data_IF_523659573880
#
_entry.id   IF_523659573880
#
_cell.length_a   1.000
_cell.length_b   1.000
_cell.length_c   1.000
_cell.angle_alpha   90.00
_cell.angle_beta   90.00
_cell.angle_gamma   90.00
#
_symmetry.space_group_name_H-M   'P 1'
#
loop_
_entity.id
_entity.type
_entity.pdbx_description
1 polymer ?
#
# COMPACT_ATOMS: atom_id res chain seq x y z
N UNK A 1 -7.05 -15.43 -2.73
CA UNK A 1 -6.39 -15.09 -4.15
C UNK A 1 -8.17 -14.54 -4.69
N UNK A 2 -8.67 -13.24 -4.92
CA UNK A 2 -9.83 -12.73 -5.63
C UNK A 2 -9.76 -11.88 -6.36
N UNK A 3 -11.06 -11.85 -7.57
CA UNK A 3 -10.85 -10.53 -8.54
C UNK A 3 -11.82 -9.59 -7.75
N UNK A 4 -11.35 -8.20 -7.72
CA UNK A 4 -12.94 -7.48 -7.21
C UNK A 4 -13.95 -6.74 -8.08
N UNK A 5 -15.24 -6.80 -8.02
CA UNK A 5 -15.87 -6.29 -9.42
C UNK A 5 -16.15 -5.05 -9.33
N UNK A 6 -16.15 -3.92 -8.20
CA UNK A 6 -15.88 -2.70 -8.45
C UNK A 6 -17.32 -2.68 -7.76
N UNK A 7 -18.13 -3.11 -7.17
CA UNK A 7 -19.36 -2.75 -6.66
C UNK A 7 -19.52 -1.76 -6.67
N UNK A 8 -18.80 -1.55 -4.99
CA UNK A 8 -18.79 -0.45 -3.80
C UNK A 8 -17.72 0.46 -4.39
N UNK A 9 -16.48 0.01 -4.74
CA UNK A 9 -15.35 0.76 -5.00
C UNK A 9 -15.06 0.99 -5.98
N UNK A 10 -15.96 1.79 -7.47
CA UNK A 10 -15.27 1.40 -8.61
C UNK A 10 -13.83 1.48 -9.44
N UNK A 11 -13.07 2.66 -8.56
CA UNK A 11 -12.11 2.42 -9.08
C UNK A 11 -10.94 1.45 -9.01
N UNK A 12 -11.37 0.62 -7.93
CA UNK A 12 -10.67 -1.31 -7.73
C UNK A 12 -11.18 -2.05 -8.83
N UNK A 13 -12.29 -1.48 -9.88
CA UNK A 13 -12.70 -2.61 -10.53
C UNK A 13 -11.27 -2.98 -11.05
N UNK A 14 -11.65 -4.38 -11.18
CA UNK A 14 -10.45 -5.39 -12.40
C UNK A 14 -9.28 -5.71 -11.97
N UNK A 15 -9.13 -4.96 -10.37
CA UNK A 15 -7.75 -5.12 -8.79
C UNK A 15 -8.11 -6.54 -8.89
N UNK A 16 -6.86 -7.51 -8.59
CA UNK A 16 -6.23 -8.26 -7.68
C UNK A 16 -6.35 -8.44 -6.22
N UNK A 17 -6.63 -9.14 -5.47
CA UNK A 17 -6.47 -8.72 -4.02
C UNK A 17 -6.28 -10.06 -4.26
N UNK A 18 -4.80 -10.40 -2.97
CA UNK A 18 -3.85 -11.49 -2.97
C UNK A 18 -3.26 -11.35 -1.39
N UNK A 19 -3.97 -12.56 -0.22
CA UNK A 19 -3.31 -12.20 0.66
C UNK A 19 -2.07 -13.20 1.00
N UNK A 20 -1.39 -12.84 1.54
CA UNK A 20 0.44 -13.50 2.29
C UNK A 20 0.17 -14.01 3.35
N UNK A 21 0.31 -15.29 3.38
CA UNK A 21 -0.27 -15.75 4.99
C UNK A 21 1.33 -15.44 6.04
N UNK A 22 2.71 -15.55 5.39
CA UNK A 22 3.67 -15.06 5.48
C UNK A 22 3.86 -13.80 5.88
N UNK A 23 3.68 -13.13 4.84
CA UNK A 23 3.87 -11.42 4.70
C UNK A 23 3.18 -11.00 5.10
N UNK A 24 1.61 -11.66 5.90
CA UNK A 24 0.76 -10.76 6.86
C UNK A 24 0.00 -9.73 6.21
N UNK A 25 0.58 -9.70 4.70
CA UNK A 25 0.19 -8.51 4.01
C UNK A 25 -1.15 -8.92 3.65
N UNK A 26 -2.32 -7.96 2.72
CA UNK A 26 -2.86 -7.82 1.53
C UNK A 26 -2.43 -6.72 0.62
N UNK A 27 -2.29 -7.44 -0.21
CA UNK A 27 -2.05 -6.80 -1.77
C UNK A 27 -2.42 -6.74 -2.80
N UNK A 28 -2.46 -5.66 -3.25
CA UNK A 28 -4.06 -5.21 -4.45
C UNK A 28 -3.15 -5.38 -5.85
N UNK A 29 -3.23 -6.03 -6.67
CA UNK A 29 -2.55 -6.17 -7.97
C UNK A 29 -3.65 -5.32 -9.27
N UNK A 30 -3.20 -4.12 -9.50
CA UNK A 30 -3.82 -3.79 -10.90
C UNK A 30 -2.87 -4.09 -11.96
N UNK A 31 -3.93 -4.71 -13.41
CA UNK A 31 -3.12 -4.88 -14.61
C UNK A 31 -3.15 -3.77 -15.25
N UNK A 32 -2.01 -3.01 -15.70
CA UNK A 32 -2.06 -1.91 -17.02
C UNK A 32 -1.25 -1.95 -18.07
N UNK A 33 -1.71 -2.14 -18.77
CA UNK A 33 -1.01 -2.01 -20.18
C UNK A 33 0.10 -3.66 -20.39
N UNK A 34 -0.49 -4.75 -19.81
CA UNK A 34 0.66 -5.66 -19.49
C UNK A 34 1.45 -5.67 -18.62
N UNK A 35 1.37 -4.72 -17.76
CA UNK A 35 2.56 -4.28 -16.65
C UNK A 35 1.54 -4.98 -15.33
N UNK A 36 1.40 -5.41 -14.43
CA UNK A 36 1.00 -5.76 -12.87
C UNK A 36 1.67 -4.89 -12.09
N UNK A 37 0.77 -3.67 -11.15
CA UNK A 37 1.43 -2.78 -10.52
C UNK A 37 0.83 -3.39 -8.99
N UNK A 38 1.58 -3.13 -7.92
CA UNK A 38 1.88 -3.97 -6.65
C UNK A 38 1.39 -2.96 -5.60
N UNK A 39 0.14 -2.95 -4.82
CA UNK A 39 0.15 -1.91 -3.48
C UNK A 39 0.23 -2.72 -2.61
N UNK A 40 0.23 -2.67 -1.46
CA UNK A 40 0.40 -3.20 0.12
C UNK A 40 -0.51 -2.40 0.85
N UNK A 41 -1.79 -2.92 1.20
CA UNK A 41 -3.03 -2.36 1.84
C UNK A 41 -2.59 -2.21 3.27
N UNK A 42 -2.10 -3.36 3.63
CA UNK A 42 -2.68 -3.80 5.29
C UNK A 42 -1.20 -4.14 5.79
N UNK A 43 -0.24 -3.58 5.71
CA UNK A 43 1.16 -3.94 6.15
C UNK A 43 1.15 -3.98 7.92
N UNK A 44 0.45 -3.25 8.85
CA UNK A 44 0.46 -3.34 10.12
C UNK A 44 -0.18 -4.19 10.69
N UNK A 45 -1.44 -4.41 10.02
CA UNK A 45 -2.33 -5.36 10.61
C UNK A 45 -1.97 -6.71 11.09
N UNK A 46 -0.79 -6.92 10.87
CA UNK A 46 0.20 -8.22 11.77
C UNK A 46 -0.44 -9.54 12.14
N UNK A 47 -1.91 -9.92 11.26
CA UNK A 47 -2.74 -10.84 11.23
C UNK A 47 -2.30 -11.97 9.77
N UNK A 48 -2.32 -13.55 10.25
CA UNK A 48 -1.90 -14.21 8.89
C UNK A 48 -3.20 -14.47 8.17
N UNK A 49 -2.95 -13.51 7.26
CA UNK A 49 -4.35 -13.43 6.02
C UNK A 49 -4.49 -14.81 5.80
N UNK A 50 -5.04 -15.79 5.10
CA UNK A 50 -5.26 -16.99 4.86
C UNK A 50 -6.45 -16.77 3.53
N UNK A 51 -7.37 -15.94 3.77
CA UNK A 51 -8.24 -15.62 2.29
C UNK A 51 -8.65 -14.54 2.36
N UNK A 52 -9.09 -14.37 1.02
CA UNK A 52 -10.08 -12.61 0.81
C UNK A 52 -10.93 -13.02 -0.14
N UNK A 53 -12.59 -12.40 -0.16
CA UNK A 53 -13.29 -12.86 -0.39
C UNK A 53 -14.03 -11.18 -0.43
N UNK A 54 -15.52 -11.09 -1.44
CA UNK A 54 -16.11 -9.84 -1.59
C UNK A 54 -17.40 -10.11 -1.22
N UNK A 55 -17.98 -9.53 0.00
CA UNK A 55 -19.12 -9.41 0.09
C UNK A 55 -19.98 -8.92 -1.04
N UNK A 56 -21.43 -9.23 -1.17
CA UNK A 56 -22.54 -9.00 -2.15
C UNK A 56 -22.66 -6.91 -1.89
N UNK A 57 -22.67 -6.62 -0.70
CA UNK A 57 -22.07 -5.24 -0.75
C UNK A 57 -20.90 -4.41 -1.05
N UNK A 58 -20.06 -5.08 -1.30
CA UNK A 58 -18.60 -4.72 -2.47
C UNK A 58 -18.29 -4.39 -1.39
N UNK A 59 -17.69 -4.91 0.19
CA UNK A 59 -16.88 -4.84 0.92
C UNK A 59 -16.13 -5.97 0.96
N UNK A 60 -14.65 -5.88 1.30
CA UNK A 60 -13.27 -6.73 1.56
C UNK A 60 -13.76 -7.31 3.17
N UNK A 61 -13.91 -8.67 2.71
CA UNK A 61 -13.96 -10.27 3.54
C UNK A 61 -12.39 -10.23 3.85
N UNK A 62 -11.64 -10.40 5.03
CA UNK A 62 -10.86 -11.26 4.85
C UNK A 62 -10.88 -12.37 6.16
N UNK A 63 -10.41 -13.60 5.83
CA UNK A 63 -9.85 -14.87 6.92
C UNK A 63 -8.73 -14.95 7.47
N UNK A 64 -8.53 -15.26 8.80
CA UNK A 64 -7.72 -14.92 9.52
C UNK A 64 -6.80 -16.65 9.88
N UNK A 65 -5.91 -17.08 9.86
CA UNK A 65 -5.11 -18.40 10.26
C UNK A 65 -4.99 -18.66 11.24
N UNK A 66 -5.23 -19.33 12.46
CA UNK A 66 -4.70 -19.33 13.78
C UNK A 66 -6.07 -19.91 14.35
N UNK A 67 -5.51 -20.41 15.77
CA UNK A 67 -6.44 -21.22 16.67
C UNK A 67 -7.55 -20.07 17.26
N UNK A 68 -8.73 -20.24 16.77
CA UNK A 68 -9.61 -19.44 17.31
C UNK A 68 -9.89 -18.12 15.54
N UNK A 69 -9.91 -18.84 14.39
CA UNK A 69 -9.59 -17.98 13.29
C UNK A 69 -10.93 -16.59 13.43
N UNK A 70 -10.61 -15.83 12.73
CA UNK A 70 -11.57 -14.76 13.09
C UNK A 70 -11.52 -13.92 11.74
N UNK A 71 -12.78 -13.72 11.25
CA UNK A 71 -13.13 -12.66 10.00
C UNK A 71 -13.22 -11.54 10.31
N UNK A 72 -12.61 -10.57 9.35
CA UNK A 72 -12.52 -8.75 9.64
C UNK A 72 -13.33 -8.58 8.26
N UNK A 73 -14.31 -7.92 8.52
CA UNK A 73 -15.03 -6.64 7.29
C UNK A 73 -14.01 -5.20 6.81
N UNK A 74 -13.26 -5.44 5.97
CA UNK A 74 -12.78 -4.02 5.55
C UNK A 74 -14.06 -3.09 5.16
N UNK A 75 -14.24 -2.41 5.96
CA UNK A 75 -15.39 -1.05 5.34
C UNK A 75 -14.58 -0.15 4.48
N UNK A 76 -14.96 -0.13 3.17
CA UNK A 76 -14.36 0.58 2.43
C UNK A 76 -15.27 1.99 2.86
N UNK A 77 -14.68 2.80 3.59
CA UNK A 77 -15.36 4.46 3.88
C UNK A 77 -14.20 4.62 2.82
N UNK A 78 -14.66 6.19 2.53
CA UNK A 78 -14.03 6.85 0.73
C UNK A 78 -12.71 7.32 1.53
N UNK A 79 -11.61 6.35 1.43
CA UNK A 79 -9.68 6.91 1.83
C UNK A 79 -10.03 7.55 0.59
N UNK A 80 -9.54 8.97 0.28
CA UNK A 80 -9.72 9.73 -0.27
C UNK A 80 -7.93 9.12 -0.93
N UNK A 81 -7.98 8.86 -2.70
CA UNK A 81 -6.90 8.46 -3.35
C UNK A 81 -5.53 9.96 -3.46
N UNK A 82 -5.30 10.16 -2.26
CA UNK A 82 -4.33 11.46 -2.36
C UNK A 82 -2.99 10.89 -1.59
N UNK A 83 -2.88 9.53 -1.09
CA UNK A 83 -1.97 9.02 -0.24
C UNK A 83 -0.45 9.43 -1.08
N UNK A 84 -0.90 9.54 -2.72
CA UNK A 84 0.46 9.80 -3.36
C UNK A 84 1.07 11.15 -3.37
N UNK A 85 -0.03 11.74 -3.01
CA UNK A 85 0.68 13.14 -3.09
C UNK A 85 1.56 13.87 -2.17
N UNK A 86 1.11 13.57 -0.89
CA UNK A 86 1.61 13.59 0.22
C UNK A 86 3.08 13.56 0.65
N UNK A 87 3.29 11.84 -0.37
CA UNK A 87 4.78 11.39 -0.04
C UNK A 87 6.07 12.09 -1.72
N UNK A 88 4.86 12.12 -2.56
CA UNK A 88 6.25 13.09 -2.94
C UNK A 88 6.25 14.74 -2.33
N UNK A 89 5.55 15.33 -1.72
CA UNK A 89 5.94 15.95 -1.35
C UNK A 89 6.80 16.32 -0.10
N UNK A 90 6.88 15.13 0.69
CA UNK A 90 7.91 15.03 1.70
C UNK A 90 9.39 14.33 1.10
N UNK A 91 9.03 13.66 0.18
CA UNK A 91 10.57 13.30 -1.10
C UNK A 91 10.45 14.52 -1.47
N UNK A 92 10.33 15.29 -1.90
CA UNK A 92 10.50 17.29 -2.57
C UNK A 92 11.51 17.79 -1.55
N UNK A 93 10.84 17.97 0.01
CA UNK A 93 11.41 18.46 0.53
C UNK A 93 12.77 18.05 1.59
N UNK A 94 12.62 16.64 1.30
CA UNK A 94 13.86 16.33 2.03
C UNK A 94 14.82 15.74 0.90
N UNK A 95 15.13 16.10 -0.05
CA UNK A 95 15.73 16.49 -1.53
C UNK A 95 16.41 17.78 -1.17
N UNK A 96 15.52 18.58 -0.64
CA UNK A 96 15.83 19.85 -1.01
C UNK A 96 16.67 20.63 0.08
N UNK A 97 16.76 19.55 0.84
CA UNK A 97 17.23 20.17 2.51
C UNK A 97 18.85 19.29 2.25
N UNK A 98 18.89 18.46 1.64
CA UNK A 98 20.52 17.69 1.04
C UNK A 98 21.56 18.81 0.79
N UNK A 99 21.23 19.36 -0.22
CA UNK A 99 22.47 20.43 -1.30
C UNK A 99 22.31 21.58 -0.97
N UNK A 100 22.44 22.01 0.58
CA UNK A 100 22.47 23.43 0.93
C UNK A 100 23.55 23.25 2.60
N UNK A 101 24.63 22.73 1.80
CA UNK A 101 25.81 22.06 2.88
C UNK A 101 26.78 23.02 1.86
N UNK A 102 27.35 24.40 2.87
CA UNK A 102 28.54 25.10 2.07
C UNK A 102 30.15 24.32 2.21
N UNK A 103 30.37 24.37 1.01
CA UNK A 103 32.14 23.73 0.95
C UNK A 103 32.48 24.95 1.47
N UNK A 104 33.44 24.55 2.61
CA UNK A 104 34.44 25.50 3.20
C UNK A 104 35.62 25.05 3.09
N UNK A 105 36.70 25.31 2.21
CA UNK A 105 37.85 24.65 1.90
C UNK A 105 39.02 25.76 2.46
N UNK A 106 39.83 25.68 3.46
CA UNK A 106 40.76 26.90 3.76
C UNK A 106 41.50 26.13 3.03
N UNK A 107 42.49 27.03 2.18
CA UNK A 107 43.72 26.68 1.84
C UNK A 107 44.73 27.13 3.14
N UNK A 108 45.46 26.74 3.56
CA UNK A 108 46.42 27.06 4.44
C UNK A 108 47.96 26.58 3.50
N UNK A 109 48.77 27.82 3.10
CA UNK A 109 49.83 27.80 2.39
C UNK A 109 50.85 28.60 3.09
N UNK A 110 51.35 27.81 3.42
CA UNK A 110 53.25 27.99 4.34
C UNK A 110 54.15 27.77 3.42
N UNK A 111 54.74 29.30 3.35
CA UNK A 111 55.78 29.33 2.63
C UNK A 111 57.19 28.70 3.28
#
# INVERSE_FOLDING_TARGET
MMLYSGKKFKEWKDSFFISALSGKILSRLTLNNGKVEEEILLKDFNERLRNVYETPSGNILLLTDGPGGKIFELHLSRINANFSFFYLLILCYAFASLFSAPISHSFHFTG
#
